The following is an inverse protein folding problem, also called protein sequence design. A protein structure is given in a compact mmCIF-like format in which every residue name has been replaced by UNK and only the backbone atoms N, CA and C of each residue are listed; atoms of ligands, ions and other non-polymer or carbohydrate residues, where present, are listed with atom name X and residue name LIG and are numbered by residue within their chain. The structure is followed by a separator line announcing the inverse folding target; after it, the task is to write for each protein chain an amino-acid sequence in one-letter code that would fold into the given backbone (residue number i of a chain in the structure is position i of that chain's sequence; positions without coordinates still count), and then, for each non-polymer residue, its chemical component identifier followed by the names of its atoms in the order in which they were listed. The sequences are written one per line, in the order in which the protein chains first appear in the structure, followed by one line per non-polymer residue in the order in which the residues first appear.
data_IF_298968036697
#
_entry.id   IF_298968036697
#
_cell.length_a   1.000
_cell.length_b   1.000
_cell.length_c   1.000
_cell.angle_alpha   90.00
_cell.angle_beta   90.00
_cell.angle_gamma   90.00
#
_symmetry.space_group_name_H-M   'P 1'
#
loop_
_entity.id
_entity.type
_entity.pdbx_description
1 polymer ?
#
# COMPACT_ATOMS: atom_id res chain seq x y z
N UNK A 1 -8.88 4.65 -11.28
CA UNK A 1 -8.54 4.83 -9.70
C UNK A 1 -8.96 3.74 -8.81
N UNK A 2 -8.07 3.13 -8.48
CA UNK A 2 -8.24 1.45 -7.15
C UNK A 2 -8.46 2.19 -6.00
N UNK A 3 -9.96 1.84 -5.68
CA UNK A 3 -9.89 1.75 -3.98
C UNK A 3 -9.86 0.55 -3.08
N UNK A 4 -9.03 0.15 -2.41
CA UNK A 4 -8.79 -0.86 -1.69
C UNK A 4 -9.10 -1.00 -0.32
N UNK A 5 -10.33 -1.61 0.04
CA UNK A 5 -10.54 -1.76 1.33
C UNK A 5 -9.61 -3.00 1.85
N UNK A 6 -9.36 -2.67 3.29
CA UNK A 6 -8.18 -3.40 4.52
C UNK A 6 -6.92 -3.55 3.18
N UNK A 7 -6.29 -2.70 2.78
CA UNK A 7 -5.01 -2.51 2.31
C UNK A 7 -4.10 -2.75 3.26
N UNK A 8 -4.17 -2.41 4.68
CA UNK A 8 -3.24 -3.23 5.76
C UNK A 8 -3.41 -5.03 5.82
N UNK A 9 -4.22 -5.93 5.54
CA UNK A 9 -4.31 -7.25 5.05
C UNK A 9 -3.43 -7.98 4.59
N UNK A 10 -3.27 -8.58 4.47
CA UNK A 10 -2.07 -9.73 3.92
C UNK A 10 -2.36 -9.68 2.49
N UNK A 11 -3.40 -9.90 2.51
CA UNK A 11 -3.75 -9.94 0.50
C UNK A 11 -4.25 -8.49 -0.01
N UNK A 12 -4.41 -7.47 0.99
CA UNK A 12 -4.96 -6.42 0.38
C UNK A 12 -3.39 -5.63 0.11
N UNK A 13 -2.11 -6.21 0.83
CA UNK A 13 -0.63 -5.67 0.92
C UNK A 13 -0.34 -5.58 -0.83
N UNK A 14 -0.01 -7.26 -0.96
CA UNK A 14 0.25 -7.95 -2.08
C UNK A 14 -0.88 -6.99 -3.50
N UNK A 15 -1.77 -6.83 -3.38
CA UNK A 15 -2.47 -6.64 -3.95
C UNK A 15 -2.18 -4.67 -4.65
N UNK A 16 -2.22 -4.22 -3.45
CA UNK A 16 -1.38 -3.04 -3.67
C UNK A 16 -0.27 -2.93 -4.79
N UNK A 17 1.02 -4.02 -4.02
CA UNK A 17 2.27 -3.87 -4.73
C UNK A 17 2.07 -3.85 -6.29
N UNK A 18 1.40 -5.34 -6.32
CA UNK A 18 0.98 -5.86 -8.12
C UNK A 18 0.49 -4.76 -8.46
N UNK A 19 -0.36 -3.31 -7.87
CA UNK A 19 -0.91 -2.29 -8.67
C UNK A 19 -0.08 -1.41 -8.89
N UNK A 20 0.53 -1.10 -7.99
CA UNK A 20 1.75 -0.28 -8.10
C UNK A 20 2.77 -0.51 -9.52
N UNK A 21 3.36 -1.79 -9.28
CA UNK A 21 4.49 -2.49 -10.51
C UNK A 21 3.41 -1.77 -12.22
N UNK A 22 2.34 -2.12 -12.13
CA UNK A 22 1.61 -1.86 -13.42
C UNK A 22 1.08 -0.31 -13.37
N UNK A 23 1.53 0.41 -12.70
CA UNK A 23 1.44 1.87 -12.45
C UNK A 23 0.31 2.51 -12.48
N UNK A 24 -0.79 1.26 -11.92
CA UNK A 24 -2.47 2.12 -11.67
C UNK A 24 -2.08 3.04 -10.54
N UNK A 25 -3.48 4.38 -10.36
CA UNK A 25 -3.53 5.04 -9.37
C UNK A 25 -4.61 4.52 -8.22
N UNK A 26 -3.81 4.30 -7.02
CA UNK A 26 -4.39 3.38 -6.22
C UNK A 26 -5.24 4.36 -4.75
N UNK A 27 -5.43 3.79 -4.04
CA UNK A 27 -6.04 4.55 -2.87
C UNK A 27 -6.52 3.55 -2.11
N UNK A 28 -6.31 4.07 -0.56
CA UNK A 28 -6.27 2.70 0.11
C UNK A 28 -6.47 3.28 1.37
N UNK A 29 -7.09 2.32 2.17
CA UNK A 29 -7.32 2.65 3.75
C UNK A 29 -6.73 1.67 4.60
N UNK A 30 -6.41 2.62 5.75
CA UNK A 30 -6.20 1.91 6.67
C UNK A 30 -6.24 2.20 8.20
N UNK A 31 -6.71 1.61 9.19
CA UNK A 31 -7.51 1.66 10.92
C UNK A 31 -6.36 2.45 11.93
N UNK A 32 -5.36 1.57 12.12
CA UNK A 32 -4.41 2.15 12.83
C UNK A 32 -3.31 2.67 12.10
N UNK A 33 -2.51 3.93 12.51
CA UNK A 33 -0.86 4.08 12.53
C UNK A 33 0.05 3.08 12.21
N UNK A 34 -0.02 2.13 13.97
CA UNK A 34 0.68 0.86 13.86
C UNK A 34 0.97 0.13 12.77
N UNK A 35 -0.35 -0.38 11.91
CA UNK A 35 -0.30 -1.18 11.25
C UNK A 35 0.10 -0.49 9.58
N UNK A 36 -0.13 0.52 9.16
CA UNK A 36 -0.29 1.27 8.22
C UNK A 36 2.19 1.25 8.17
N UNK A 37 2.48 1.74 9.51
CA UNK A 37 4.34 1.59 9.87
C UNK A 37 4.57 -0.04 9.40
N UNK A 38 3.40 -0.99 9.61
CA UNK A 38 4.28 -2.19 9.39
C UNK A 38 4.26 -2.37 8.18
N UNK A 39 3.28 -1.92 7.26
CA UNK A 39 3.24 -2.13 5.94
C UNK A 39 3.98 -1.56 4.99
N UNK A 40 4.52 -0.23 5.18
CA UNK A 40 5.42 0.33 4.59
C UNK A 40 7.22 0.10 4.99
N UNK A 41 7.28 -0.92 6.18
CA UNK A 41 8.23 -1.87 6.30
C UNK A 41 8.31 -3.06 5.63
N UNK A 42 6.71 -3.71 5.15
CA UNK A 42 6.85 -4.10 4.54
C UNK A 42 6.91 -4.72 3.01
N UNK A 43 6.77 -3.41 2.64
CA UNK A 43 7.45 -2.89 1.62
C UNK A 43 8.58 -2.40 0.94
N UNK A 44 8.93 -2.01 2.15
CA UNK A 44 10.81 -1.52 1.68
C UNK A 44 11.66 -2.84 1.86
N UNK A 45 11.00 -3.64 2.16
CA UNK A 45 11.48 -5.87 2.15
C UNK A 45 11.14 -6.01 0.45
N UNK A 46 10.40 -5.84 0.36
CA UNK A 46 9.92 -6.51 -1.14
C UNK A 46 9.78 -5.37 -2.20
N UNK A 47 10.35 -4.00 -1.72
CA UNK A 47 10.63 -3.14 -2.92
C UNK A 47 12.07 -3.43 -3.54
N UNK A 48 12.70 -4.33 -3.57
CA UNK A 48 13.84 -4.23 -4.73
C UNK A 48 13.68 -4.38 -6.04
N UNK A 49 12.42 -4.48 -6.74
CA UNK A 49 11.63 -4.74 -7.37
C UNK A 49 10.77 -3.19 -7.82
N UNK A 50 11.02 -2.04 -6.94
CA UNK A 50 10.24 -1.11 -7.24
C UNK A 50 10.92 0.26 -6.49
N UNK A 51 10.47 0.95 -7.27
CA UNK A 51 10.85 2.70 -7.09
C UNK A 51 10.93 3.23 -5.75
N UNK A 52 11.93 3.48 -5.01
CA UNK A 52 11.79 4.25 -3.40
C UNK A 52 10.74 5.05 -3.07
N UNK A 53 9.78 5.72 -4.12
CA UNK A 53 8.85 6.27 -3.78
C UNK A 53 7.58 5.50 -3.62
N UNK A 54 7.21 4.73 -3.96
CA UNK A 54 6.52 3.50 -4.60
C UNK A 54 4.89 3.75 -3.57
N UNK A 55 5.37 3.77 -2.08
CA UNK A 55 4.69 4.19 -0.55
C UNK A 55 4.13 5.57 -0.93
N UNK A 56 4.56 6.71 -1.66
CA UNK A 56 3.46 7.92 -1.59
C UNK A 56 2.92 7.79 -3.00
N UNK A 57 3.06 7.18 -3.85
CA UNK A 57 1.69 7.28 -4.97
C UNK A 57 0.51 6.57 -4.46
N UNK A 58 0.44 6.01 -3.22
CA UNK A 58 -0.65 5.51 -2.86
C UNK A 58 -1.52 6.50 -2.07
N UNK A 59 -3.03 6.84 -2.11
CA UNK A 59 -3.62 7.94 -1.39
C UNK A 59 -3.77 6.93 -0.07
N UNK A 60 -2.98 7.61 1.22
CA UNK A 60 -3.83 6.52 2.47
C UNK A 60 -4.82 7.46 3.19
N UNK A 61 -5.63 6.90 3.19
CA UNK A 61 -6.95 7.33 4.16
C UNK A 61 -7.65 6.94 5.39
N UNK A 62 -6.98 7.71 6.77
CA UNK A 62 -7.34 7.06 8.15
C UNK A 62 -9.07 6.66 7.80
N UNK A 63 -9.45 5.80 8.36
CA UNK A 63 -10.71 5.12 8.73
C UNK A 63 -11.12 4.78 9.75
N UNK A 64 -11.94 5.10 10.70
CA UNK A 64 -12.46 4.35 11.68
C UNK A 64 -12.90 2.60 11.72
#
# INVERSE_FOLDING_TARGET
MILITGGTGLVGAHLILECLIKNFKIRAIYRSQEKLNEIELFFDKYASKIDKNHFQRIEWIKTN
#
